data_IF_899510681436
#
_entry.id   IF_899510681436
#
_cell.length_a   1.000
_cell.length_b   1.000
_cell.length_c   1.000
_cell.angle_alpha   90.00
_cell.angle_beta   90.00
_cell.angle_gamma   90.00
#
_symmetry.space_group_name_H-M   'P 1'
#
loop_
_entity.id
_entity.type
_entity.pdbx_description
1 polymer ?
#
# COMPACT_ATOMS: atom_id res chain seq x y z
N UNK A 1 -13.54 5.96 -0.98
CA UNK A 1 -12.79 3.80 -1.16
C UNK A 1 -11.45 4.35 -0.12
N UNK A 2 -11.07 3.11 0.14
CA UNK A 2 -9.74 3.19 0.35
C UNK A 2 -9.30 2.08 -0.30
N UNK A 3 -7.86 2.82 -0.86
CA UNK A 3 -6.80 1.65 -2.08
C UNK A 3 -5.39 1.67 -1.01
N UNK A 4 -5.22 0.32 -0.82
CA UNK A 4 -3.34 -0.06 -0.88
C UNK A 4 -3.17 0.52 -1.73
N UNK A 5 -1.72 1.11 -1.13
CA UNK A 5 -0.37 1.39 -2.16
C UNK A 5 1.11 0.24 -1.64
N UNK A 6 0.74 -0.86 -0.76
CA UNK A 6 1.78 -1.46 -0.52
C UNK A 6 2.49 -1.04 0.80
N UNK A 7 3.22 -0.81 1.02
CA UNK A 7 4.66 -1.88 1.24
C UNK A 7 4.19 -3.20 1.00
N UNK A 8 3.38 -3.90 1.88
CA UNK A 8 2.66 -5.68 1.94
C UNK A 8 1.64 -5.52 2.04
N UNK A 9 1.54 -6.53 2.28
CA UNK A 9 -0.64 -6.63 2.12
C UNK A 9 -1.01 -6.10 3.64
N UNK A 10 -0.46 -6.30 4.72
CA UNK A 10 -1.15 -5.48 5.51
C UNK A 10 -2.30 -4.91 5.66
N UNK A 11 -2.22 -3.49 4.63
CA UNK A 11 -3.16 -2.47 4.97
C UNK A 11 -4.40 -3.63 3.96
N UNK A 12 -4.20 -4.20 3.11
CA UNK A 12 -5.59 -4.83 2.27
C UNK A 12 -5.60 -6.31 3.38
N UNK A 13 -4.90 -6.57 4.25
CA UNK A 13 -5.44 -7.66 5.40
C UNK A 13 -6.87 -6.72 5.85
N UNK A 14 -6.38 -5.66 6.57
CA UNK A 14 -7.45 -4.64 7.30
C UNK A 14 -8.46 -4.59 6.68
N UNK A 15 -8.30 -4.34 5.42
CA UNK A 15 -9.59 -3.51 4.61
C UNK A 15 -10.34 -4.75 4.41
N UNK A 16 -9.75 -6.24 4.27
CA UNK A 16 -10.61 -7.42 4.59
C UNK A 16 -11.53 -7.44 5.51
N UNK A 17 -10.41 -7.61 6.63
CA UNK A 17 -11.27 -7.95 7.78
C UNK A 17 -12.44 -6.98 8.17
N UNK A 18 -12.40 -5.60 8.00
CA UNK A 18 -13.21 -4.92 7.86
C UNK A 18 -14.61 -4.60 7.02
N UNK A 19 -14.26 -5.32 6.12
CA UNK A 19 -15.26 -5.31 4.80
C UNK A 19 -14.94 -4.20 4.21
N UNK A 20 -14.05 -3.23 3.91
CA UNK A 20 -13.95 -1.84 3.46
C UNK A 20 -13.08 -2.31 1.89
N UNK A 21 -12.50 -3.04 1.91
CA UNK A 21 -11.92 -3.49 0.50
C UNK A 21 -13.37 -3.93 -0.67
N UNK A 22 -13.55 -3.07 -1.69
CA UNK A 22 -14.95 -2.97 -2.26
C UNK A 22 -14.42 -4.18 -3.67
N UNK A 23 -13.06 -3.99 -3.99
CA UNK A 23 -12.42 -4.78 -4.89
C UNK A 23 -10.93 -5.64 -4.81
N UNK A 24 -10.35 -6.40 -5.69
CA UNK A 24 -8.90 -6.22 -5.71
C UNK A 24 -8.20 -5.23 -6.13
N UNK A 25 -6.86 -4.44 -6.17
CA UNK A 25 -6.55 -3.58 -6.49
C UNK A 25 -4.64 -4.09 -7.03
N UNK A 26 -4.17 -3.62 -7.72
CA UNK A 26 -2.44 -3.80 -8.10
C UNK A 26 -1.67 -4.25 -7.05
N UNK A 27 -1.74 -3.70 -6.02
CA UNK A 27 -0.80 -3.21 -4.48
C UNK A 27 -1.92 -4.50 -3.45
N UNK A 28 -2.65 -4.83 -3.24
CA UNK A 28 -3.54 -5.48 -2.32
C UNK A 28 -2.38 -6.13 -1.74
N UNK A 29 -1.97 -7.56 -2.63
CA UNK A 29 -0.84 -8.87 -2.14
C UNK A 29 0.21 -8.80 -2.61
N UNK A 30 1.26 -7.56 -3.04
CA UNK A 30 2.06 -7.35 -3.21
C UNK A 30 3.01 -6.60 -2.30
N UNK A 31 4.52 -6.99 -2.34
CA UNK A 31 5.37 -6.57 -1.84
C UNK A 31 6.03 -5.25 -2.57
N UNK A 32 5.50 -4.06 -2.60
CA UNK A 32 6.37 -2.54 -3.07
C UNK A 32 7.75 -2.04 -2.55
N UNK A 33 8.66 -2.44 -3.02
CA UNK A 33 10.08 -2.08 -2.26
C UNK A 33 10.16 -0.61 -2.40
N UNK A 34 10.31 0.51 -3.42
CA UNK A 34 10.16 1.16 -3.78
C UNK A 34 9.83 2.17 -4.19
N UNK A 35 8.50 1.92 -3.84
CA UNK A 35 7.31 2.75 -3.48
C UNK A 35 6.05 2.38 -4.74
N UNK A 36 5.62 3.76 -5.14
CA UNK A 36 4.98 3.12 -6.04
C UNK A 36 4.18 4.00 -7.49
N UNK A 37 5.05 5.43 -7.26
CA UNK A 37 5.18 6.86 -7.96
C UNK A 37 5.07 6.37 -9.42
N UNK A 38 6.41 5.84 -9.98
CA UNK A 38 6.78 5.48 -10.94
C UNK A 38 5.38 3.99 -11.70
N UNK A 39 4.91 3.90 -11.82
CA UNK A 39 3.73 2.76 -11.72
C UNK A 39 2.54 3.74 -12.15
N UNK A 40 2.52 4.42 -11.40
CA UNK A 40 1.69 5.47 -11.94
C UNK A 40 1.69 6.70 -12.97
N UNK A 41 2.88 6.78 -12.80
CA UNK A 41 3.22 7.62 -13.86
C UNK A 41 3.28 7.17 -15.49
N UNK A 42 3.74 6.03 -15.52
CA UNK A 42 3.38 5.40 -16.68
C UNK A 42 2.29 4.32 -17.45
N UNK A 43 1.51 4.89 -16.03
CA UNK A 43 -0.05 4.06 -16.34
C UNK A 43 0.04 2.55 -16.03
N UNK A 44 0.81 2.31 -15.44
CA UNK A 44 1.38 0.93 -14.76
C UNK A 44 1.50 -0.09 -16.44
N UNK A 45 2.09 0.46 -17.32
CA UNK A 45 2.68 0.06 -18.55
C UNK A 45 3.40 -1.47 -18.32
N UNK A 46 4.17 -1.20 -17.54
CA UNK A 46 5.05 -2.44 -17.65
C UNK A 46 5.18 -3.04 -16.15
N UNK A 47 3.75 -3.53 -15.56
CA UNK A 47 3.84 -3.68 -14.27
C UNK A 47 3.78 -5.34 -14.53
N UNK A 48 3.38 -6.06 -15.46
CA UNK A 48 3.30 -7.76 -15.90
C UNK A 48 4.51 -7.97 -16.72
N UNK A 49 5.23 -7.58 -17.63
CA UNK A 49 5.93 -7.69 -18.69
C UNK A 49 7.23 -7.41 -18.25
N UNK A 50 8.12 -7.48 -17.11
CA UNK A 50 9.03 -7.36 -17.05
C UNK A 50 9.19 -8.26 -15.61
N UNK A 51 8.39 -8.60 -15.22
CA UNK A 51 8.71 -9.50 -14.03
C UNK A 51 9.64 -10.82 -14.31
N UNK A 52 10.73 -10.77 -13.54
CA UNK A 52 11.76 -11.49 -14.11
C UNK A 52 11.66 -13.01 -12.90
N UNK A 53 12.84 -13.85 -12.75
CA UNK A 53 12.62 -15.45 -12.38
C UNK A 53 12.10 -15.05 -10.87
N UNK A 54 12.50 -14.10 -10.29
CA UNK A 54 12.71 -13.67 -8.66
C UNK A 54 11.37 -12.88 -8.36
N UNK A 55 10.22 -13.52 -9.46
CA UNK A 55 8.70 -12.71 -9.17
C UNK A 55 8.91 -11.21 -8.97
N UNK A 56 9.85 -10.95 -9.64
CA UNK A 56 9.77 -8.77 -9.10
C UNK A 56 10.25 -8.39 -10.84
N UNK A 57 9.15 -7.07 -10.75
CA UNK A 57 9.08 -5.87 -11.68
C UNK A 57 10.27 -5.07 -12.14
N UNK A 58 10.09 -4.51 -13.07
CA UNK A 58 11.18 -3.08 -13.03
C UNK A 58 10.93 -2.17 -12.13
N UNK A 59 9.50 -2.07 -11.38
CA UNK A 59 8.85 -1.12 -10.37
C UNK A 59 9.60 -1.52 -9.09
N UNK A 60 10.35 -2.49 -8.76
CA UNK A 60 10.84 -3.25 -7.53
C UNK A 60 9.66 -3.99 -7.33
N UNK A 61 8.66 -4.13 -7.37
CA UNK A 61 7.50 -4.58 -6.94
C UNK A 61 7.16 -6.14 -7.32
N UNK A 62 7.35 -7.01 -5.55
CA UNK A 62 7.70 -8.62 -5.77
C UNK A 62 6.01 -9.06 -5.42
N UNK A 63 5.66 -10.19 -6.17
CA UNK A 63 4.90 -10.97 -6.28
C UNK A 63 4.72 -12.39 -5.25
N UNK A 64 4.58 -11.50 -3.97
CA UNK A 64 4.66 -12.73 -3.15
C UNK A 64 4.04 -13.71 -3.32
N UNK A 65 2.76 -13.72 -3.87
CA UNK A 65 1.62 -14.49 -3.51
C UNK A 65 1.39 -15.49 -5.00
N UNK A 66 1.79 -14.45 -6.13
CA UNK A 66 1.69 -15.24 -7.57
C UNK A 66 2.95 -15.43 -8.14
N UNK A 67 2.93 -15.98 -9.51
CA UNK A 67 3.82 -16.05 -10.56
C UNK A 67 4.94 -17.15 -9.86
N UNK A 68 4.01 -18.21 -8.90
CA UNK A 68 5.06 -19.39 -7.78
C UNK A 68 5.54 -20.51 -9.32
N UNK A 69 4.64 -20.95 -10.13
CA UNK A 69 5.06 -21.88 -11.18
C UNK A 69 4.27 -21.36 -12.66
N UNK A 70 4.41 -21.68 -13.74
CA UNK A 70 4.51 -21.73 -14.81
C UNK A 70 2.95 -21.74 -15.32
N UNK A 71 2.21 -22.52 -14.15
CA UNK A 71 1.19 -22.66 -14.64
C UNK A 71 0.09 -22.06 -14.53
N UNK A 72 0.39 -21.24 -13.62
CA UNK A 72 -0.26 -20.15 -13.23
C UNK A 72 -0.05 -19.21 -13.69
N UNK A 73 0.93 -18.48 -14.50
CA UNK A 73 1.37 -17.41 -15.42
C UNK A 73 0.37 -16.82 -16.15
N UNK A 74 -0.15 -17.49 -17.16
CA UNK A 74 -1.22 -16.83 -17.70
C UNK A 74 -2.48 -15.73 -17.11
N UNK A 75 -3.07 -17.06 -15.69
CA UNK A 75 -4.25 -16.14 -14.86
C UNK A 75 -3.14 -15.57 -13.90
N UNK A 76 -1.96 -15.61 -13.37
CA UNK A 76 -1.66 -14.14 -13.04
C UNK A 76 -1.59 -13.05 -13.63
N UNK A 77 -1.00 -12.98 -15.01
CA UNK A 77 -1.05 -12.20 -16.08
C UNK A 77 -2.60 -11.20 -16.20
N UNK A 78 -3.53 -12.15 -16.40
CA UNK A 78 -5.01 -12.08 -16.99
C UNK A 78 -5.25 -10.57 -15.09
N UNK A 79 -5.09 -11.45 -13.95
CA UNK A 79 -5.35 -11.29 -13.08
C UNK A 79 -4.92 -9.70 -12.73
N UNK A 80 -3.96 -9.80 -12.92
CA UNK A 80 -2.63 -7.75 -12.89
C UNK A 80 -3.62 -7.13 -13.89
N UNK A 81 -3.38 -7.45 -15.36
CA UNK A 81 -3.72 -6.82 -15.99
C UNK A 81 -5.27 -5.87 -15.93
N UNK A 82 -6.21 -7.22 -15.33
CA UNK A 82 -7.78 -6.31 -15.05
C UNK A 82 -7.60 -5.62 -13.37
N UNK A 83 -6.75 -5.57 -12.53
CA UNK A 83 -6.58 -4.76 -11.50
C UNK A 83 -5.86 -3.79 -11.96
N UNK A 84 -5.05 -3.53 -12.52
CA UNK A 84 -4.58 -2.29 -13.66
C UNK A 84 -5.29 -1.48 -14.08
N UNK A 85 -6.32 -1.90 -14.74
CA UNK A 85 -7.47 -1.42 -15.78
C UNK A 85 -7.78 -0.81 -14.47
N UNK A 86 -8.69 -1.40 -13.64
CA UNK A 86 -9.86 -1.04 -12.55
C UNK A 86 -8.85 0.01 -12.22
N UNK A 87 -7.92 -0.22 -11.73
CA UNK A 87 -7.65 1.44 -10.72
C UNK A 87 -7.54 2.19 -11.60
N UNK A 88 -7.14 2.56 -12.90
CA UNK A 88 -7.58 3.42 -13.97
C UNK A 88 -8.36 4.09 -14.07
N UNK A 89 -9.42 3.03 -13.89
CA UNK A 89 -10.99 3.12 -14.41
C UNK A 89 -11.23 3.86 -12.84
N UNK A 90 -11.32 3.93 -11.71
CA UNK A 90 -11.56 4.22 -11.16
C UNK A 90 -11.03 5.62 -10.84
N UNK A 91 -9.37 5.88 -10.90
CA UNK A 91 -9.19 7.44 -10.91
C UNK A 91 -8.92 7.87 -11.93
N UNK A 92 -9.92 7.49 -12.73
CA UNK A 92 -10.33 8.38 -13.72
C UNK A 92 -12.18 9.15 -13.77
N UNK A 93 -13.00 8.14 -13.18
CA UNK A 93 -14.39 8.28 -13.33
C UNK A 93 -14.80 8.43 -11.55
N UNK A 94 -14.07 8.16 -10.65
CA UNK A 94 -14.92 8.01 -9.14
C UNK A 94 -15.29 9.57 -8.71
N UNK A 95 -16.28 9.63 -8.30
CA UNK A 95 -16.80 10.88 -7.79
C UNK A 95 -16.31 10.48 -6.19
N UNK A 96 -16.16 9.52 -5.56
CA UNK A 96 -15.75 9.22 -4.26
C UNK A 96 -14.44 9.78 -3.83
N UNK A 97 -14.54 10.36 -2.71
CA UNK A 97 -12.94 10.24 -2.21
C UNK A 97 -12.31 9.12 -2.21
N UNK A 98 -11.17 9.41 -2.42
CA UNK A 98 -10.07 7.93 -2.38
C UNK A 98 -9.15 8.38 -1.06
N UNK A 99 -8.88 7.22 -0.37
CA UNK A 99 -8.06 7.14 0.87
C UNK A 99 -7.13 6.33 0.10
N UNK A 100 -5.93 6.93 -0.26
CA UNK A 100 -4.72 6.32 -0.65
C UNK A 100 -3.85 5.47 0.64
N UNK A 101 -3.54 4.37 1.02
CA UNK A 101 -2.99 3.89 2.49
C UNK A 101 -1.38 3.36 1.99
N UNK A 102 -0.68 3.80 2.73
CA UNK A 102 0.56 2.54 3.05
C UNK A 102 1.09 2.31 3.85
N UNK A 103 1.73 1.34 4.16
CA UNK A 103 2.42 0.91 5.43
C UNK A 103 3.74 0.89 4.57
N UNK A 104 4.35 2.20 5.52
CA UNK A 104 5.69 2.46 4.99
C UNK A 104 7.05 1.35 5.35
N UNK A 105 7.95 2.10 5.33
CA UNK A 105 9.22 1.12 5.30
C UNK A 105 9.28 0.33 6.27
N UNK A 106 9.03 -1.33 6.75
CA UNK A 106 9.11 -2.22 8.01
C UNK A 106 10.43 -2.56 8.01
N UNK A 107 11.68 -2.48 7.04
CA UNK A 107 12.98 -2.92 7.34
C UNK A 107 12.73 -4.36 7.73
N UNK A 108 11.63 -4.90 7.87
CA UNK A 108 11.61 -6.64 8.34
C UNK A 108 11.99 -7.39 6.74
N UNK A 109 12.05 -6.98 5.29
CA UNK A 109 12.22 -7.91 4.39
C UNK A 109 13.40 -7.29 3.73
N UNK A 110 14.46 -6.93 4.79
CA UNK A 110 15.79 -6.46 4.43
C UNK A 110 16.64 -7.41 3.76
N UNK A 111 16.37 -8.58 4.73
CA UNK A 111 17.66 -10.00 4.77
C UNK A 111 17.12 -10.84 3.51
N UNK A 112 15.44 -10.77 3.27
CA UNK A 112 15.28 -11.56 1.70
C UNK A 112 15.47 -11.19 0.56
N UNK A 113 15.83 -10.05 0.41
CA UNK A 113 15.77 -9.39 -0.80
C UNK A 113 16.76 -8.78 -1.27
N UNK A 114 17.98 -8.51 -0.37
CA UNK A 114 19.51 -7.91 -1.00
C UNK A 114 19.27 -6.50 -0.98
N UNK A 115 18.81 -5.76 0.11
CA UNK A 115 18.33 -4.29 0.48
C UNK A 115 17.53 -3.52 -0.35
N UNK A 116 16.53 -3.95 -1.14
CA UNK A 116 15.80 -3.36 -1.82
C UNK A 116 14.72 -2.10 -1.48
N UNK A 117 14.90 -2.49 -0.11
CA UNK A 117 14.37 -1.35 0.53
C UNK A 117 14.95 0.06 0.94
N UNK A 118 14.09 0.76 0.42
CA UNK A 118 14.28 2.62 0.27
C UNK A 118 14.60 2.86 1.69
N UNK A 119 15.23 3.87 2.12
CA UNK A 119 15.00 4.54 3.43
C UNK A 119 13.67 5.14 3.91
N UNK A 120 12.96 5.62 4.84
CA UNK A 120 11.77 6.07 5.20
C UNK A 120 11.81 7.25 4.78
N UNK A 121 12.95 7.88 4.86
CA UNK A 121 12.91 9.47 3.81
C UNK A 121 12.76 9.03 2.30
N UNK A 122 13.13 8.22 1.04
CA UNK A 122 12.90 8.08 0.37
C UNK A 122 11.32 7.47 0.02
N UNK A 123 10.75 6.96 1.31
CA UNK A 123 9.58 6.48 0.94
C UNK A 123 8.57 7.47 0.53
N UNK A 124 8.72 8.29 1.80
CA UNK A 124 7.96 9.51 1.61
C UNK A 124 7.99 10.54 0.89
N UNK A 125 9.17 10.69 0.18
CA UNK A 125 9.93 11.12 -1.00
C UNK A 125 8.79 10.84 -2.37
N UNK A 126 8.60 9.33 -2.37
CA UNK A 126 8.33 8.56 -3.48
C UNK A 126 6.19 9.00 -3.21
N UNK A 127 6.27 9.01 -1.95
CA UNK A 127 4.62 9.05 -2.21
C UNK A 127 4.68 10.89 -2.34
N UNK A 128 5.41 11.74 -2.12
CA UNK A 128 5.18 13.19 -2.46
C UNK A 128 5.29 13.26 -4.09
N UNK A 129 5.97 12.49 -4.79
CA UNK A 129 6.12 12.50 -5.81
C UNK A 129 4.86 11.76 -6.99
N UNK A 130 4.37 10.92 -5.84
CA UNK A 130 2.84 10.04 -6.26
C UNK A 130 2.10 11.32 -6.40
N UNK A 131 1.63 12.01 -4.95
CA UNK A 131 0.64 13.15 -4.66
C UNK A 131 0.65 14.28 -5.94
N UNK A 132 2.22 14.33 -6.62
CA UNK A 132 2.47 15.12 -7.77
C UNK A 132 1.88 14.87 -8.97
N UNK A 133 1.92 13.78 -8.99
CA UNK A 133 1.54 12.78 -10.57
C UNK A 133 -0.12 12.64 -10.66
N UNK A 134 -0.58 12.40 -9.16
CA UNK A 134 -1.89 12.19 -8.99
C UNK A 134 -2.87 13.25 -9.54
N UNK A 135 -2.37 14.68 -8.80
CA UNK A 135 -3.04 15.72 -9.15
C UNK A 135 -3.06 16.39 -10.53
N UNK A 136 -1.98 15.77 -11.37
CA UNK A 136 -1.41 16.30 -12.60
C UNK A 136 -2.08 15.62 -13.60
N UNK A 137 -2.49 14.07 -13.45
CA UNK A 137 -3.17 13.36 -13.99
C UNK A 137 -4.68 13.36 -14.15
N UNK A 138 -5.41 13.47 -12.80
CA UNK A 138 -6.31 13.19 -12.24
C UNK A 138 -6.66 14.50 -11.29
N UNK A 139 -7.01 15.73 -12.35
CA UNK A 139 -7.25 17.10 -11.35
C UNK A 139 -8.68 17.09 -10.65
N UNK A 140 -9.58 16.07 -11.22
CA UNK A 140 -10.78 16.62 -10.40
C UNK A 140 -10.62 15.64 -9.45
N UNK A 141 -10.01 14.43 -9.03
CA UNK A 141 -9.90 13.56 -8.04
C UNK A 141 -9.92 14.05 -7.11
N UNK A 142 -10.68 14.11 -5.71
CA UNK A 142 -11.02 13.71 -4.34
C UNK A 142 -9.78 13.02 -3.86
N UNK A 143 -8.73 12.94 -3.13
CA UNK A 143 -8.10 12.21 -2.20
C UNK A 143 -7.05 12.41 -1.35
N UNK A 144 -6.77 11.94 0.10
CA UNK A 144 -5.60 12.40 1.05
C UNK A 144 -4.47 10.73 0.78
N UNK A 145 -4.09 10.63 1.42
CA UNK A 145 -2.56 9.87 1.47
C UNK A 145 -2.40 9.63 3.03
N UNK A 146 -2.61 8.32 3.17
CA UNK A 146 -1.69 7.88 4.76
C UNK A 146 -0.96 6.84 4.56
N UNK A 147 0.14 6.88 5.56
CA UNK A 147 1.13 6.68 5.56
C UNK A 147 1.33 5.97 7.34
N UNK A 148 1.38 4.61 7.07
CA UNK A 148 2.06 3.83 8.31
C UNK A 148 3.14 3.81 8.62
N UNK A 149 3.87 5.00 9.36
CA UNK A 149 5.66 4.19 9.47
C UNK A 149 5.67 3.65 11.04
N UNK A 150 5.94 2.15 10.41
CA UNK A 150 6.11 1.51 12.07
C UNK A 150 7.65 0.48 11.74
N UNK A 151 8.76 1.03 12.45
CA UNK A 151 9.77 0.32 11.93
C UNK A 151 10.66 0.80 13.30
N UNK A 152 11.14 -0.44 14.36
CA UNK A 152 11.99 -0.35 15.36
C UNK A 152 13.22 -0.33 14.97
N UNK A 153 14.19 -0.58 13.57
CA UNK A 153 15.48 -0.32 13.36
C UNK A 153 15.79 0.60 12.41
N UNK A 154 14.27 1.39 11.78
CA UNK A 154 14.67 2.70 11.28
C UNK A 154 13.67 3.64 11.75
N UNK A 155 13.11 3.93 13.04
CA UNK A 155 12.66 4.35 13.74
C UNK A 155 13.41 4.95 15.31
N UNK A 156 13.98 6.32 14.69
CA UNK A 156 14.48 6.63 16.02
C UNK A 156 13.76 7.59 16.95
N UNK A 157 13.25 7.28 18.19
CA UNK A 157 11.68 7.94 18.53
C UNK A 157 11.91 8.92 19.04
N UNK A 158 13.24 9.89 18.43
CA UNK A 158 12.89 11.26 18.29
C UNK A 158 12.89 12.17 17.28
N UNK A 159 12.46 11.55 16.04
CA UNK A 159 12.81 12.28 14.86
C UNK A 159 10.96 11.91 14.64
N UNK A 160 10.50 12.69 14.39
CA UNK A 160 9.08 13.11 13.62
C UNK A 160 9.38 13.11 12.55
N UNK A 161 8.42 12.02 11.32
CA UNK A 161 8.79 12.41 9.99
C UNK A 161 7.35 12.90 9.58
N UNK A 162 7.49 13.83 8.84
CA UNK A 162 6.49 14.91 8.14
C UNK A 162 6.54 14.75 6.33
N UNK A 163 5.64 15.11 6.18
CA UNK A 163 5.22 15.71 4.76
C UNK A 163 5.02 17.07 4.55
N UNK A 164 5.90 17.11 3.51
CA UNK A 164 5.27 19.10 3.43
C UNK A 164 3.61 18.89 2.14
N UNK A 165 3.23 18.00 1.94
CA UNK A 165 1.96 18.27 1.39
C UNK A 165 0.68 18.12 2.52
N UNK A 166 0.15 19.26 2.07
CA UNK A 166 -1.23 19.23 2.65
C UNK A 166 -2.12 17.81 3.05
N UNK A 167 -1.83 17.53 1.77
CA UNK A 167 -2.98 16.11 1.63
C UNK A 167 -2.67 14.60 1.57
N UNK A 168 -1.18 14.50 2.43
CA UNK A 168 -0.33 13.49 3.08
C UNK A 168 -0.65 13.64 4.25
N UNK A 169 -1.11 12.44 5.09
CA UNK A 169 -0.82 12.46 6.44
C UNK A 169 -0.08 11.37 6.39
N UNK A 170 0.90 11.54 7.66
CA UNK A 170 1.90 10.28 8.19
C UNK A 170 1.91 10.18 9.92
N UNK A 171 1.34 8.86 10.48
CA UNK A 171 1.62 8.35 11.72
C UNK A 171 2.69 7.68 11.73
N UNK A 172 3.26 8.00 12.65
CA UNK A 172 4.62 7.39 12.76
C UNK A 172 4.46 6.57 14.41
N UNK A 173 3.91 4.97 14.13
CA UNK A 173 4.12 4.52 14.96
C UNK A 173 5.55 3.67 15.55
N UNK A 174 5.53 4.05 17.40
CA UNK A 174 6.12 3.83 17.86
C UNK A 174 6.31 2.16 18.31
N UNK A 175 5.93 1.41 17.05
CA UNK A 175 6.28 -0.28 17.40
C UNK A 175 7.79 -1.15 17.02
N UNK A 176 7.89 -2.06 17.71
CA UNK A 176 9.01 -3.30 17.10
C UNK A 176 8.35 -3.77 15.69
N UNK A 177 9.02 -3.43 14.35
CA UNK A 177 9.40 -3.90 13.74
C UNK A 177 7.95 -5.38 13.11
N UNK A 178 6.96 -5.21 12.35
CA UNK A 178 5.67 -6.09 12.64
C UNK A 178 4.67 -6.03 13.90
N UNK A 179 4.60 -4.94 14.69
CA UNK A 179 3.59 -4.82 15.57
C UNK A 179 2.62 -4.73 14.81
N UNK A 180 1.74 -5.27 14.01
CA UNK A 180 0.48 -5.39 13.54
C UNK A 180 -0.93 -4.93 14.38
N UNK A 181 -0.08 -5.41 15.79
CA UNK A 181 -1.54 -4.84 16.96
C UNK A 181 -1.39 -3.38 16.88
N UNK A 182 0.14 -2.31 17.09
CA UNK A 182 0.30 -0.91 16.87
C UNK A 182 -0.37 -0.44 15.43
N UNK A 183 -0.24 -0.72 14.43
CA UNK A 183 -0.74 -0.64 13.35
C UNK A 183 -1.91 -0.68 13.13
N UNK A 184 -2.54 -1.79 13.63
CA UNK A 184 -4.03 -2.18 13.09
C UNK A 184 -4.51 -0.89 14.71
N UNK A 185 -3.89 -0.87 15.50
CA UNK A 185 -4.90 -0.13 16.42
C UNK A 185 -5.09 1.60 15.96
N UNK A 186 -3.69 2.06 15.55
CA UNK A 186 -3.94 3.51 14.35
C UNK A 186 -5.07 3.16 13.11
N UNK A 187 -4.68 1.83 12.67
CA UNK A 187 -5.91 1.93 11.63
C UNK A 187 -7.30 1.87 12.04
N UNK A 188 -7.33 0.98 12.95
CA UNK A 188 -8.74 1.30 13.45
C UNK A 188 -9.44 2.67 13.80
N UNK A 189 -8.45 3.43 14.42
CA UNK A 189 -8.66 5.05 14.70
C UNK A 189 -8.59 5.72 13.96
N UNK A 190 -7.93 5.73 12.93
CA UNK A 190 -8.38 6.24 11.55
C UNK A 190 -9.56 6.39 10.82
N UNK A 191 -9.83 5.27 10.45
CA UNK A 191 -10.71 4.89 9.86
C UNK A 191 -12.45 4.52 10.73
N UNK A 192 -12.14 4.76 11.70
CA UNK A 192 -13.30 4.86 12.67
C UNK A 192 -14.73 4.68 12.03
N UNK A 193 -14.99 5.69 11.73
CA UNK A 193 -16.15 5.76 10.99
C UNK A 193 -16.66 5.19 9.72
N UNK A 194 -15.80 4.40 9.05
CA UNK A 194 -15.88 3.72 8.27
C UNK A 194 -16.24 2.22 8.62
N UNK A 195 -15.59 1.55 9.65
CA UNK A 195 -15.68 0.51 10.08
C UNK A 195 -17.21 0.10 11.17
N UNK A 196 -17.53 -0.70 10.17
CA UNK A 196 -18.80 -0.90 10.78
C UNK A 196 -19.26 -1.36 12.46
N UNK A 197 -20.25 -0.96 13.03
CA UNK A 197 -20.09 -1.42 14.63
C UNK A 197 -20.10 -2.74 14.41
N UNK A 198 -20.77 -3.54 13.70
CA UNK A 198 -20.69 -4.99 13.83
C UNK A 198 -19.50 -5.75 13.79
N UNK A 199 -18.81 -5.26 12.96
CA UNK A 199 -17.06 -5.86 12.49
C UNK A 199 -16.20 -5.17 13.68
N UNK A 200 -16.67 -4.16 14.90
CA UNK A 200 -16.09 -4.03 15.75
C UNK A 200 -16.26 -4.76 17.14
N UNK A 201 -17.46 -5.35 17.20
CA UNK A 201 -18.17 -6.21 18.28
C UNK A 201 -17.34 -7.75 17.71
N UNK A 202 -17.23 -7.86 16.80
CA UNK A 202 -16.15 -9.57 16.11
C UNK A 202 -14.78 -9.41 16.99
N UNK A 203 -14.05 -8.34 16.91
CA UNK A 203 -13.09 -8.13 17.49
C UNK A 203 -13.04 -8.66 18.64
N UNK A 204 -13.72 -8.12 19.92
CA UNK A 204 -13.82 -8.02 21.17
C UNK A 204 -14.09 -9.72 21.45
N UNK A 205 -14.49 -10.14 20.53
CA UNK A 205 -14.68 -11.79 21.02
C UNK A 205 -14.14 -12.70 19.97
N UNK A 206 -12.85 -12.43 20.05
CA UNK A 206 -11.50 -13.19 19.69
C UNK A 206 -10.60 -13.79 20.36
N UNK A 207 -10.56 -14.81 20.63
CA UNK A 207 -9.65 -15.23 21.81
C UNK A 207 -7.84 -14.10 21.57
N UNK A 208 -7.58 -13.60 22.61
CA UNK A 208 -6.31 -13.32 22.44
C UNK A 208 -5.30 -14.44 22.05
#
# INVERSE_FOLDING_TARGET
>A
MIISLGTDCIVSMFCDKYKLRKMSLPFDWCVSYNGVSECFEDDFKHFIDTIDKDRINKYDVYFHHDYKDNTTYEQDNEKYIRRCNRLQEILKNTEEEIIFVRSGHSGHHHDEHNGRYKTIVSDIEDIERLDTIIAAKYPKLKYRMVIFLSCDKCFQPNIKYESKKNNIEIHNIAAKAFDLQGTHAVFTDIFRDQINHESMQYLQTMPR
#
